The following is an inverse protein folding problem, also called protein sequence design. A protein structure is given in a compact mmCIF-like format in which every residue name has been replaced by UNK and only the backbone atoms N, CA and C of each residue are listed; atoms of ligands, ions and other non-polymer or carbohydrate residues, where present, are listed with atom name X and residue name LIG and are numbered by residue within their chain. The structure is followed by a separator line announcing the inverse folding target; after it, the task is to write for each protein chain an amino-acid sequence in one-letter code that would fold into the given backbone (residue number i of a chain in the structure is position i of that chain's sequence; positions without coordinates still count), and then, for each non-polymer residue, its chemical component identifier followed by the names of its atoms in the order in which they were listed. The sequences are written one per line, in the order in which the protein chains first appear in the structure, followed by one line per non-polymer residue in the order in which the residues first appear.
data_IF_307409176719
#
_entry.id   IF_307409176719
#
_cell.length_a   1.000
_cell.length_b   1.000
_cell.length_c   1.000
_cell.angle_alpha   90.00
_cell.angle_beta   90.00
_cell.angle_gamma   90.00
#
_symmetry.space_group_name_H-M   'P 1'
#
loop_
_entity.id
_entity.type
_entity.pdbx_description
1 polymer ?
#
# COMPACT_ATOMS: atom_id res chain seq x y z
N UNK A 1 -21.89 2.39 -14.09
CA UNK A 1 -20.69 3.29 -13.89
C UNK A 1 -19.56 2.96 -14.13
N UNK A 2 -18.55 2.62 -15.02
CA UNK A 2 -17.38 2.23 -14.88
C UNK A 2 -16.66 3.43 -14.45
N UNK A 3 -16.14 3.51 -13.00
CA UNK A 3 -15.31 4.69 -12.69
C UNK A 3 -14.16 4.65 -13.72
N UNK A 4 -13.51 5.58 -14.49
CA UNK A 4 -12.76 5.59 -15.48
C UNK A 4 -10.93 5.45 -14.57
N UNK A 5 -10.40 4.34 -15.34
CA UNK A 5 -8.91 3.57 -14.38
C UNK A 5 -8.45 5.17 -13.58
N UNK A 6 -8.16 6.20 -14.71
CA UNK A 6 -8.14 7.36 -14.28
C UNK A 6 -8.06 7.79 -12.59
N UNK A 7 -9.18 7.66 -11.90
CA UNK A 7 -9.41 7.88 -10.96
C UNK A 7 -8.68 6.78 -9.80
N UNK A 8 -8.79 5.86 -9.92
CA UNK A 8 -8.44 4.43 -9.11
C UNK A 8 -6.62 4.62 -8.77
N UNK A 9 -5.71 5.34 -9.90
CA UNK A 9 -4.52 5.49 -9.60
C UNK A 9 -4.50 6.86 -8.92
N UNK A 10 -4.96 7.69 -9.15
CA UNK A 10 -4.93 9.26 -8.66
C UNK A 10 -5.32 8.34 -6.95
N UNK A 11 -6.40 7.90 -6.50
CA UNK A 11 -7.13 7.54 -5.30
C UNK A 11 -5.97 6.41 -4.41
N UNK A 12 -4.89 5.87 -5.51
CA UNK A 12 -3.87 5.17 -4.58
C UNK A 12 -3.22 5.94 -4.44
N UNK A 13 -2.99 6.76 -5.50
CA UNK A 13 -1.68 7.80 -5.03
C UNK A 13 -1.94 8.65 -3.78
N UNK A 14 -3.19 9.18 -3.42
CA UNK A 14 -3.41 9.99 -2.21
C UNK A 14 -3.42 8.85 -0.80
N UNK A 15 -4.06 7.84 -1.53
CA UNK A 15 -3.97 6.63 -0.32
C UNK A 15 -2.90 6.48 0.45
N UNK A 16 -1.68 6.20 -0.73
CA UNK A 16 -0.37 5.56 -0.27
C UNK A 16 0.38 7.08 0.27
N UNK A 17 0.25 8.07 -0.14
CA UNK A 17 0.82 9.57 0.68
C UNK A 17 0.32 9.84 2.60
N UNK A 18 -0.86 9.17 2.06
CA UNK A 18 -1.47 9.32 3.82
C UNK A 18 -1.26 8.26 4.34
N UNK A 19 -0.92 7.19 3.97
CA UNK A 19 -0.53 5.67 4.87
C UNK A 19 0.66 6.31 5.64
N UNK A 20 1.96 6.29 4.03
CA UNK A 20 3.06 6.45 4.62
C UNK A 20 3.22 8.23 5.84
N UNK A 21 2.36 9.31 5.56
CA UNK A 21 2.85 10.03 6.21
C UNK A 21 2.40 9.56 8.22
N UNK A 22 1.14 8.69 7.92
CA UNK A 22 0.65 8.32 8.88
C UNK A 22 1.92 7.61 10.08
N UNK A 23 2.07 6.55 9.12
CA UNK A 23 3.73 5.59 9.84
C UNK A 23 4.44 6.30 10.14
N UNK A 24 4.91 7.42 9.18
CA UNK A 24 6.17 7.81 9.73
C UNK A 24 5.77 9.24 11.27
N UNK A 25 4.58 9.66 11.11
CA UNK A 25 4.66 10.54 12.58
C UNK A 25 4.21 9.46 13.59
N UNK A 26 4.06 8.19 13.33
CA UNK A 26 3.80 7.29 14.63
C UNK A 26 5.00 6.95 14.28
N UNK A 27 5.79 7.12 13.82
CA UNK A 27 7.46 5.85 14.03
C UNK A 27 7.66 4.70 14.03
N UNK A 28 6.70 4.32 12.82
CA UNK A 28 6.44 2.96 12.78
C UNK A 28 7.59 2.78 11.30
N UNK A 29 7.75 3.80 10.92
CA UNK A 29 8.45 4.16 9.55
C UNK A 29 9.26 4.80 9.52
N UNK A 30 10.51 4.72 8.86
CA UNK A 30 11.60 6.49 9.20
C UNK A 30 11.22 6.96 7.81
N UNK A 31 11.59 8.37 7.78
CA UNK A 31 11.71 9.27 6.53
C UNK A 31 11.99 8.33 4.97
N UNK A 32 13.25 8.11 5.28
CA UNK A 32 13.43 7.23 4.21
C UNK A 32 12.89 6.26 3.77
N UNK A 33 12.72 5.34 4.40
CA UNK A 33 11.70 4.03 3.98
C UNK A 33 10.41 4.55 3.57
N UNK A 34 9.45 5.59 3.95
CA UNK A 34 8.44 6.21 3.35
C UNK A 34 8.84 6.73 2.08
N UNK A 35 10.04 7.45 1.84
CA UNK A 35 9.78 8.24 0.84
C UNK A 35 10.41 6.95 -0.62
N UNK A 36 11.12 6.03 -0.09
CA UNK A 36 11.67 4.31 -1.07
C UNK A 36 10.27 3.86 -1.02
N UNK A 37 9.50 3.88 -0.39
CA UNK A 37 7.84 2.59 -1.04
C UNK A 37 7.10 3.64 -1.36
N UNK A 38 7.46 5.27 -1.21
CA UNK A 38 6.62 6.07 -2.19
C UNK A 38 6.83 5.60 -3.81
N UNK A 39 8.14 5.63 -4.13
CA UNK A 39 8.62 6.01 -5.48
C UNK A 39 9.02 4.15 -6.17
N UNK A 40 8.31 3.42 -5.50
CA UNK A 40 8.42 1.78 -5.38
C UNK A 40 7.19 1.69 -6.66
N UNK A 41 7.92 0.94 -7.68
CA UNK A 41 7.02 0.67 -8.87
C UNK A 41 5.66 -0.42 -8.59
N UNK A 42 4.64 -0.28 -8.97
CA UNK A 42 3.33 -0.94 -9.09
C UNK A 42 2.83 -0.88 -7.62
N UNK A 43 3.46 0.56 -7.17
CA UNK A 43 2.37 1.29 -6.05
C UNK A 43 3.03 0.75 -4.18
N UNK A 44 3.84 -0.24 -4.35
CA UNK A 44 4.34 -0.39 -3.03
C UNK A 44 3.76 -1.39 -2.00
N UNK A 45 2.93 -2.06 -2.45
CA UNK A 45 2.12 -2.68 -1.82
C UNK A 45 0.63 -2.20 -1.62
N UNK A 46 0.49 -1.52 -2.32
CA UNK A 46 -1.00 -0.51 -2.18
C UNK A 46 -2.01 -1.03 -3.26
N UNK A 47 -2.28 -2.30 -3.57
CA UNK A 47 -3.11 -2.61 -4.70
C UNK A 47 -4.49 -1.89 -4.48
N UNK A 48 -4.89 -0.92 -5.06
CA UNK A 48 -6.67 -0.91 -5.42
C UNK A 48 -7.10 -1.89 -6.83
N UNK A 49 -8.00 -2.14 -6.12
CA UNK A 49 -8.85 -2.92 -7.40
C UNK A 49 -10.49 -2.16 -7.34
N UNK A 50 -10.39 -1.65 -8.47
CA UNK A 50 -12.25 -1.24 -9.06
C UNK A 50 -12.89 -1.74 -8.57
N UNK A 51 -12.78 -2.90 -9.53
CA UNK A 51 -13.83 -4.03 -9.54
C UNK A 51 -14.65 -4.54 -8.65
N UNK A 52 -13.85 -4.82 -7.46
CA UNK A 52 -14.65 -4.82 -6.12
C UNK A 52 -15.69 -3.73 -5.84
N UNK A 53 -16.90 -4.07 -5.78
CA UNK A 53 -17.74 -3.20 -5.37
C UNK A 53 -18.25 -3.50 -4.01
N UNK A 54 -18.60 -3.05 -2.86
CA UNK A 54 -19.66 -2.92 -1.97
C UNK A 54 -20.96 -1.96 -2.00
N UNK A 55 -21.91 -3.03 -2.82
CA UNK A 55 -22.88 -1.96 -2.68
C UNK A 55 -23.42 -1.51 -0.94
N UNK A 56 -23.86 0.24 -1.35
CA UNK A 56 -23.88 0.96 0.15
C UNK A 56 -24.41 0.40 1.33
N UNK A 57 -25.16 -0.72 1.11
CA UNK A 57 -26.33 -1.34 2.28
C UNK A 57 -25.76 -3.29 2.47
N UNK A 58 -25.02 -3.64 1.85
CA UNK A 58 -24.57 -4.90 1.97
C UNK A 58 -23.50 -4.92 3.11
N UNK A 59 -24.23 -4.83 3.99
CA UNK A 59 -23.55 -5.48 5.82
C UNK A 59 -23.06 -6.69 5.73
N UNK A 60 -23.71 -7.20 5.46
CA UNK A 60 -23.09 -9.01 5.28
C UNK A 60 -21.70 -8.98 4.00
N UNK A 61 -21.80 -8.58 2.99
CA UNK A 61 -20.49 -7.99 2.16
C UNK A 61 -19.76 -7.38 2.61
N UNK A 62 -19.86 -6.66 3.33
CA UNK A 62 -18.49 -5.94 4.63
C UNK A 62 -18.34 -6.77 5.15
N UNK A 63 -19.35 -7.47 5.83
CA UNK A 63 -18.33 -8.40 7.20
C UNK A 63 -17.29 -9.76 6.40
N UNK A 64 -18.13 -10.01 5.27
CA UNK A 64 -17.93 -10.91 4.56
C UNK A 64 -16.21 -10.73 3.99
N UNK A 65 -16.09 -9.31 3.54
CA UNK A 65 -14.45 -8.80 2.74
C UNK A 65 -13.69 -8.74 3.98
N UNK A 66 -14.39 -8.32 5.46
CA UNK A 66 -13.38 -8.30 6.44
C UNK A 66 -13.13 -9.36 7.21
N UNK A 67 -13.85 -10.45 6.64
CA UNK A 67 -13.16 -11.79 7.20
C UNK A 67 -12.59 -12.32 6.63
N UNK A 68 -12.39 -12.29 4.99
CA UNK A 68 -11.50 -12.66 4.20
C UNK A 68 -10.20 -11.83 4.08
N UNK A 69 -10.56 -10.45 4.74
CA UNK A 69 -9.33 -9.45 4.70
C UNK A 69 -8.44 -9.36 5.90
N UNK A 70 -8.71 -10.08 6.97
CA UNK A 70 -7.94 -10.47 8.16
C UNK A 70 -6.55 -10.81 7.82
N UNK A 71 -5.75 -10.63 6.90
CA UNK A 71 -4.32 -11.39 6.94
C UNK A 71 -3.57 -11.89 5.65
N UNK A 72 -4.27 -11.40 4.52
CA UNK A 72 -3.64 -11.42 3.29
C UNK A 72 -2.89 -10.44 2.61
N UNK A 73 -1.78 -10.26 3.05
CA UNK A 73 -0.67 -10.01 2.54
C UNK A 73 0.15 -8.42 2.53
N UNK A 74 0.45 -8.35 3.77
CA UNK A 74 1.58 -7.14 3.75
C UNK A 74 3.19 -7.90 4.14
N UNK A 75 3.08 -9.12 3.96
CA UNK A 75 4.29 -10.07 4.16
C UNK A 75 4.61 -10.28 3.11
N UNK A 76 5.19 -9.22 2.14
CA UNK A 76 6.33 -10.17 1.45
C UNK A 76 7.71 -8.74 1.22
N UNK A 77 8.33 -8.73 2.61
CA UNK A 77 9.44 -8.13 2.71
C UNK A 77 10.60 -9.78 1.96
N UNK A 78 11.15 -8.57 1.02
CA UNK A 78 12.57 -9.11 0.42
C UNK A 78 13.53 -7.58 0.61
N UNK A 79 13.42 -7.03 1.52
CA UNK A 79 14.77 -6.08 1.89
C UNK A 79 16.06 -6.79 1.40
N UNK A 80 16.34 -6.88 0.28
CA UNK A 80 17.55 -7.45 0.11
C UNK A 80 18.64 -6.08 0.23
N UNK A 81 19.09 -6.38 1.75
CA UNK A 81 20.56 -5.37 2.46
C UNK A 81 21.48 -6.58 2.08
N UNK A 82 22.06 -5.36 0.66
CA UNK A 82 23.70 -6.31 0.77
C UNK A 82 24.53 -5.15 0.69
N UNK A 83 24.85 -4.87 1.94
CA UNK A 83 25.95 -3.60 2.29
C UNK A 83 26.90 -4.27 1.31
N UNK A 84 27.76 -4.10 0.19
CA UNK A 84 28.51 -4.34 0.18
C UNK A 84 29.75 -2.89 -0.09
N UNK A 85 30.21 -2.64 1.06
CA UNK A 85 31.32 -1.78 1.93
C UNK A 85 32.33 -2.48 0.86
N UNK A 86 32.57 -1.68 -0.16
CA UNK A 86 34.85 -2.29 -0.64
C UNK A 86 34.81 -1.41 0.03
N UNK A 87 36.25 -1.11 0.70
CA UNK A 87 37.08 -0.19 1.42
C UNK A 87 38.15 0.07 -0.18
N UNK A 88 38.32 1.18 -0.78
CA UNK A 88 39.21 1.56 -1.88
C UNK A 88 40.47 1.70 -0.63
N UNK A 89 41.80 1.09 -1.15
CA UNK A 89 43.55 1.38 -1.15
C UNK A 89 43.68 2.63 -1.71
#
# INVERSE_FOLDING_TARGET
MVLPALDAAKVQTRIRRRLLRALTRRGVLESEDSETMANREHGGGFSLDASVRVEGADRAGLERLRRNSRSTGLCTGASAGDRRRTPDP
#
